data_IF_626419279439
#
_entry.id   IF_626419279439
#
_cell.length_a   1.000
_cell.length_b   1.000
_cell.length_c   1.000
_cell.angle_alpha   90.00
_cell.angle_beta   90.00
_cell.angle_gamma   90.00
#
_symmetry.space_group_name_H-M   'P 1'
#
loop_
_entity.id
_entity.type
_entity.pdbx_description
1 polymer ?
#
# COMPACT_ATOMS: atom_id res chain seq x y z
N UNK A 1 -22.14 8.55 20.18
CA UNK A 1 -20.63 7.70 20.69
C UNK A 1 -21.02 6.72 18.89
N UNK A 2 -19.94 7.09 18.02
CA UNK A 2 -19.77 6.38 16.84
C UNK A 2 -18.73 5.33 17.32
N UNK A 3 -18.77 3.83 17.50
CA UNK A 3 -18.55 2.94 17.52
C UNK A 3 -17.99 2.51 16.53
N UNK A 4 -16.46 3.06 16.39
CA UNK A 4 -16.11 2.23 14.99
C UNK A 4 -15.59 0.96 15.88
N UNK A 5 -16.29 -0.36 15.12
CA UNK A 5 -15.98 -1.46 14.94
C UNK A 5 -14.16 -1.62 14.80
N UNK A 6 -13.42 -2.16 15.91
CA UNK A 6 -12.45 -2.42 15.56
C UNK A 6 -11.98 -3.67 14.35
N UNK A 7 -11.29 -3.20 13.14
CA UNK A 7 -11.39 -3.86 11.99
C UNK A 7 -10.08 -4.93 12.21
N UNK A 8 -10.09 -5.92 12.11
CA UNK A 8 -9.40 -6.75 12.62
C UNK A 8 -8.46 -7.12 11.17
N UNK A 9 -6.66 -6.73 11.35
CA UNK A 9 -5.94 -7.38 10.11
C UNK A 9 -6.68 -8.72 9.84
N UNK A 10 -6.80 -8.95 8.24
CA UNK A 10 -7.00 -10.05 7.82
C UNK A 10 -6.28 -10.38 6.43
N UNK A 11 -5.16 -11.30 6.36
CA UNK A 11 -4.46 -11.26 5.39
C UNK A 11 -5.73 -11.99 3.86
N UNK A 12 -5.20 -11.39 2.69
CA UNK A 12 -5.99 -11.59 1.61
C UNK A 12 -7.54 -11.80 1.34
N UNK A 13 -7.46 -10.70 2.10
CA UNK A 13 -9.37 -9.81 2.29
C UNK A 13 -8.58 -8.88 1.76
N UNK A 14 -9.78 -8.05 0.92
CA UNK A 14 -10.23 -6.47 0.78
C UNK A 14 -11.16 -5.92 1.67
N UNK A 15 -10.01 -4.83 2.18
CA UNK A 15 -11.07 -3.67 2.72
C UNK A 15 -11.40 -2.52 1.75
N UNK A 16 -12.35 -2.29 2.10
CA UNK A 16 -12.81 -1.23 0.94
C UNK A 16 -13.10 -0.20 1.64
N UNK A 17 -12.56 1.39 1.36
CA UNK A 17 -12.95 2.28 1.63
C UNK A 17 -13.37 3.68 0.84
N UNK A 18 -14.00 4.90 1.12
CA UNK A 18 -14.43 5.74 0.20
C UNK A 18 -13.46 7.13 1.21
N UNK A 19 -12.62 7.69 0.56
CA UNK A 19 -11.73 8.23 0.95
C UNK A 19 -12.66 10.26 1.10
N UNK A 20 -12.47 10.85 1.73
CA UNK A 20 -12.67 12.69 1.45
C UNK A 20 -11.60 12.97 1.42
N UNK A 21 -11.59 14.31 0.29
CA UNK A 21 -10.44 14.67 0.46
C UNK A 21 -10.68 16.07 -0.41
N UNK A 22 -10.42 17.03 0.44
CA UNK A 22 -10.60 18.43 -0.22
C UNK A 22 -9.21 19.33 0.26
N UNK A 23 -8.36 20.03 -0.99
CA UNK A 23 -8.11 21.05 -0.70
C UNK A 23 -8.07 22.59 -1.04
N UNK A 24 -7.95 23.68 -0.28
CA UNK A 24 -8.41 24.48 -0.51
C UNK A 24 -9.70 25.44 -1.13
N UNK A 25 -9.37 25.88 -2.41
CA UNK A 25 -10.69 25.89 -3.19
C UNK A 25 -10.82 25.62 -4.71
N UNK A 26 -10.18 24.16 -4.95
CA UNK A 26 -9.42 23.22 -5.77
C UNK A 26 -11.18 22.87 -5.44
N UNK A 27 -11.62 22.20 -6.83
CA UNK A 27 -12.92 20.93 -6.95
C UNK A 27 -12.27 19.80 -6.41
N UNK A 28 -13.43 18.95 -6.23
CA UNK A 28 -13.48 17.80 -6.01
C UNK A 28 -12.57 16.93 -6.78
N UNK A 29 -13.26 16.92 -7.53
CA UNK A 29 -12.84 16.35 -9.18
C UNK A 29 -11.37 16.89 -9.30
N UNK A 30 -10.82 17.67 -9.02
CA UNK A 30 -9.33 17.90 -9.01
C UNK A 30 -8.23 17.03 -8.11
N UNK A 31 -9.12 17.43 -6.79
CA UNK A 31 -8.47 16.73 -6.24
C UNK A 31 -8.26 14.81 -5.83
N UNK A 32 -9.41 14.82 -6.43
CA UNK A 32 -9.68 13.33 -6.63
C UNK A 32 -8.24 12.91 -7.77
N UNK A 33 -8.38 13.55 -8.85
CA UNK A 33 -7.83 13.06 -9.73
C UNK A 33 -5.85 13.25 -9.18
N UNK A 34 -5.75 14.05 -8.95
CA UNK A 34 -4.36 14.31 -8.05
C UNK A 34 -3.86 13.40 -7.53
N UNK A 35 -4.54 12.92 -6.53
CA UNK A 35 -4.43 12.04 -5.26
C UNK A 35 -4.39 10.14 -6.13
N UNK A 36 -4.66 9.98 -7.77
CA UNK A 36 -4.32 8.94 -8.69
C UNK A 36 -3.25 8.70 -8.17
N UNK A 37 -2.00 9.85 -7.89
CA UNK A 37 -0.75 9.46 -8.31
C UNK A 37 -0.33 9.05 -6.74
N UNK A 38 0.24 8.15 -6.87
CA UNK A 38 0.44 7.13 -5.50
C UNK A 38 1.94 7.70 -4.94
N UNK A 39 2.85 9.21 -5.55
CA UNK A 39 3.63 9.58 -4.53
C UNK A 39 3.06 10.58 -3.64
N UNK A 40 2.22 11.02 -4.32
CA UNK A 40 1.30 12.01 -2.97
C UNK A 40 0.27 11.48 -2.64
N UNK A 41 -0.22 10.56 -2.85
CA UNK A 41 -1.54 9.60 -1.69
C UNK A 41 -0.57 8.89 -0.50
N UNK A 42 0.45 7.90 -0.99
CA UNK A 42 1.10 7.45 0.37
C UNK A 42 0.81 7.76 1.10
N UNK A 43 1.67 9.44 1.48
CA UNK A 43 1.78 9.93 2.77
C UNK A 43 -0.04 10.17 3.14
N UNK A 44 -0.57 10.69 2.53
CA UNK A 44 -2.03 10.41 3.25
C UNK A 44 -2.49 9.24 3.78
N UNK A 45 -2.11 8.00 2.97
CA UNK A 45 -2.56 6.51 3.20
C UNK A 45 -1.81 5.90 4.35
N UNK A 46 -0.32 5.86 4.50
CA UNK A 46 -0.05 5.72 5.67
C UNK A 46 -0.68 6.11 7.16
N UNK A 47 -0.42 7.20 7.10
CA UNK A 47 -1.69 8.10 8.20
C UNK A 47 -2.93 7.18 8.52
N UNK A 48 -3.68 7.53 7.01
CA UNK A 48 -5.59 6.59 7.26
C UNK A 48 -5.05 5.50 7.41
N UNK A 49 -4.39 4.39 7.07
CA UNK A 49 -4.40 3.52 7.44
C UNK A 49 -4.25 2.98 9.44
N UNK A 50 -3.23 4.10 10.43
CA UNK A 50 -3.60 4.15 11.69
C UNK A 50 -4.94 4.07 12.03
N UNK A 51 -5.33 5.08 11.68
CA UNK A 51 -6.63 5.13 11.86
C UNK A 51 -7.98 4.44 11.16
N UNK A 52 -7.69 3.48 10.66
CA UNK A 52 -8.69 2.47 9.76
C UNK A 52 -8.19 1.05 10.56
N UNK A 53 -7.04 1.02 11.10
CA UNK A 53 -6.48 -0.45 11.28
C UNK A 53 -5.38 -0.12 12.79
N UNK A 54 -6.46 -0.09 13.84
CA UNK A 54 -5.85 0.63 14.90
C UNK A 54 -4.69 -0.59 15.61
N UNK A 55 -4.56 -1.70 14.97
CA UNK A 55 -3.20 -2.32 15.26
C UNK A 55 -1.75 -1.49 14.88
N UNK A 56 -1.91 -0.90 13.69
CA UNK A 56 -1.20 -0.54 13.30
C UNK A 56 -0.35 1.07 14.04
N UNK A 57 0.97 0.99 13.51
CA UNK A 57 1.82 2.31 14.27
C UNK A 57 2.41 2.71 12.91
N UNK A 58 2.08 3.70 12.64
CA UNK A 58 3.16 4.35 11.46
C UNK A 58 4.47 4.83 12.02
N UNK A 59 5.73 4.22 11.25
CA UNK A 59 6.74 4.45 11.68
C UNK A 59 7.51 5.50 10.92
N UNK A 60 8.40 6.39 10.71
CA UNK A 60 9.36 7.04 9.67
C UNK A 60 10.62 6.05 9.64
N UNK A 61 10.50 5.07 9.08
CA UNK A 61 11.50 3.88 9.17
C UNK A 61 12.09 3.57 7.53
N UNK A 62 13.61 3.07 7.76
CA UNK A 62 14.16 3.09 6.05
C UNK A 62 13.81 1.42 6.13
N UNK A 63 13.00 1.31 4.81
CA UNK A 63 12.24 -0.21 4.62
C UNK A 63 10.84 -0.42 4.68
N UNK A 64 10.21 0.36 5.91
CA UNK A 64 8.93 -0.12 6.15
C UNK A 64 8.26 0.79 6.82
N UNK A 65 6.91 0.93 6.64
CA UNK A 65 6.25 2.41 7.11
C UNK A 65 5.56 1.89 8.51
N UNK A 66 5.33 0.57 8.78
CA UNK A 66 4.12 -0.05 9.53
C UNK A 66 4.86 -1.19 10.25
N UNK A 67 4.28 -0.53 12.02
CA UNK A 67 4.77 -2.34 12.65
C UNK A 67 3.40 -2.36 13.08
N UNK A 68 2.94 -3.60 13.43
CA UNK A 68 1.51 -4.38 13.86
C UNK A 68 2.18 -4.22 15.61
N UNK A 69 1.24 -3.35 16.28
CA UNK A 69 1.37 -3.36 18.13
C UNK A 69 1.30 -5.30 18.23
N UNK A 70 2.09 -5.29 19.43
CA UNK A 70 2.32 -6.20 20.56
C UNK A 70 3.32 -7.57 19.50
N UNK A 71 3.91 -7.53 18.18
CA UNK A 71 4.40 -8.52 17.37
C UNK A 71 5.48 -7.61 16.29
N UNK A 72 6.43 -7.83 16.36
CA UNK A 72 7.47 -8.07 15.36
C UNK A 72 7.13 -7.73 14.10
N UNK A 73 5.76 -7.51 13.51
CA UNK A 73 5.63 -7.94 11.67
C UNK A 73 5.73 -6.51 11.01
N UNK A 74 6.44 -5.60 10.37
CA UNK A 74 6.17 -5.26 9.73
C UNK A 74 5.77 -4.91 8.53
N UNK A 75 5.71 -4.00 8.24
CA UNK A 75 4.97 -3.20 6.83
C UNK A 75 5.48 -2.37 5.99
N UNK A 76 5.44 -2.77 4.53
CA UNK A 76 5.82 -1.12 3.97
C UNK A 76 4.50 -1.28 2.88
N UNK A 77 3.29 0.10 2.98
CA UNK A 77 2.28 0.51 2.16
C UNK A 77 2.78 0.61 0.75
N UNK A 78 2.29 0.08 -0.53
CA UNK A 78 2.73 0.46 -2.01
C UNK A 78 1.36 0.57 -2.12
N UNK A 79 1.43 1.81 -3.40
CA UNK A 79 -0.09 2.21 -4.38
C UNK A 79 -0.15 1.64 -5.32
N UNK A 80 -1.42 0.83 -5.51
CA UNK A 80 -1.32 0.60 -6.76
C UNK A 80 -2.14 1.61 -7.81
N UNK A 81 -1.50 1.84 -8.79
CA UNK A 81 -1.93 2.50 -9.59
C UNK A 81 -1.99 2.45 -11.47
N UNK A 82 -2.63 3.11 -12.10
CA UNK A 82 -2.77 2.81 -13.25
C UNK A 82 -1.35 2.16 -13.85
N UNK A 83 0.07 2.90 -13.38
CA UNK A 83 1.54 2.18 -13.70
C UNK A 83 1.30 0.72 -13.08
N UNK A 84 0.73 0.02 -12.36
CA UNK A 84 0.34 -0.71 -11.61
C UNK A 84 1.51 -0.74 -9.62
N UNK A 85 1.98 -1.69 -9.75
CA UNK A 85 2.32 -1.75 -7.87
C UNK A 85 3.71 -2.09 -8.26
N UNK A 86 4.70 -1.34 -7.58
CA UNK A 86 6.68 -1.85 -7.39
C UNK A 86 6.37 -1.94 -5.79
N UNK A 87 7.39 -3.25 -5.80
CA UNK A 87 7.14 -3.38 -4.15
C UNK A 87 8.97 -3.70 -4.11
N UNK A 88 9.80 -3.12 -5.06
CA UNK A 88 11.34 -3.29 -4.80
C UNK A 88 11.97 -2.27 -3.60
N UNK A 89 12.80 -2.38 -3.39
CA UNK A 89 13.24 -1.06 -2.32
C UNK A 89 13.28 0.16 -3.09
N UNK A 90 12.82 1.13 -2.31
CA UNK A 90 12.92 2.65 -2.96
C UNK A 90 14.09 2.82 -3.49
N UNK A 91 14.80 2.88 -3.07
CA UNK A 91 16.57 2.69 -3.61
C UNK A 91 16.57 2.40 -4.86
N UNK A 92 15.60 1.24 -5.58
CA UNK A 92 16.22 0.75 -6.60
C UNK A 92 15.40 1.10 -7.88
N UNK A 93 14.05 1.74 -7.27
CA UNK A 93 13.32 1.95 -8.35
C UNK A 93 13.69 3.80 -8.56
N UNK A 94 13.39 3.91 -10.13
CA UNK A 94 13.51 5.73 -10.27
C UNK A 94 14.47 5.49 -11.93
N UNK A 95 14.70 6.31 -12.25
CA UNK A 95 15.33 6.90 -13.83
C UNK A 95 17.27 6.56 -13.40
N UNK A 96 18.13 5.82 -13.95
CA UNK A 96 19.13 5.17 -13.74
C UNK A 96 19.51 4.24 -12.40
N UNK A 97 18.22 3.70 -12.47
CA UNK A 97 18.27 2.91 -11.18
C UNK A 97 18.26 1.34 -11.30
N UNK A 98 19.20 0.13 -10.84
CA UNK A 98 18.75 -1.15 -11.30
C UNK A 98 18.01 -1.75 -10.34
N UNK A 99 17.29 -2.99 -10.27
CA UNK A 99 17.04 -3.71 -9.08
C UNK A 99 18.07 -5.06 -9.12
N UNK A 100 18.69 -5.00 -7.69
CA UNK A 100 18.83 -5.88 -7.28
C UNK A 100 18.10 -6.98 -7.01
N UNK A 101 17.66 -7.85 -7.67
CA UNK A 101 16.19 -8.55 -7.35
C UNK A 101 16.69 -9.86 -6.20
N UNK A 102 18.66 -10.26 -6.15
CA UNK A 102 18.65 -11.02 -4.49
C UNK A 102 18.29 -10.41 -3.55
N UNK A 103 18.40 -8.48 -3.57
CA UNK A 103 18.44 -8.16 -1.99
C UNK A 103 17.02 -8.12 -2.05
N UNK A 104 16.32 -7.37 -3.09
CA UNK A 104 14.77 -7.56 -2.97
C UNK A 104 14.33 -8.28 -2.84
N UNK A 105 14.17 -9.46 -3.47
CA UNK A 105 13.75 -10.89 -2.62
C UNK A 105 13.98 -10.94 -1.39
N UNK A 106 15.40 -10.85 -0.58
CA UNK A 106 15.29 -10.98 0.88
C UNK A 106 14.61 -10.70 1.51
N UNK A 107 14.96 -8.40 1.37
CA UNK A 107 13.84 -7.70 1.62
C UNK A 107 12.64 -8.21 1.88
N UNK A 108 11.60 -8.24 0.87
CA UNK A 108 9.95 -8.79 0.58
C UNK A 108 10.33 -9.98 1.43
N UNK A 109 10.69 -10.66 1.37
CA UNK A 109 10.65 -12.16 2.90
C UNK A 109 11.10 -11.73 3.91
N UNK A 110 11.17 -10.60 4.35
CA UNK A 110 11.22 -10.15 5.83
C UNK A 110 10.29 -9.31 6.30
N UNK A 111 9.56 -8.57 5.41
CA UNK A 111 8.07 -7.72 5.62
C UNK A 111 6.67 -8.51 5.25
N UNK A 112 5.82 -7.96 5.48
CA UNK A 112 4.11 -8.07 4.78
C UNK A 112 4.48 -6.91 3.94
N UNK A 113 3.48 -6.39 3.21
CA UNK A 113 2.67 -5.64 2.33
C UNK A 113 1.64 -5.05 2.69
N UNK A 114 0.82 -3.35 2.79
CA UNK A 114 -0.10 -3.17 2.64
C UNK A 114 -0.30 -2.87 1.30
N UNK A 115 -1.53 -3.36 0.37
CA UNK A 115 -1.32 -2.64 -1.22
C UNK A 115 -2.62 -1.89 -1.04
N UNK A 116 -2.34 -0.67 -1.45
CA UNK A 116 -3.48 0.62 -1.30
C UNK A 116 -4.01 0.42 -3.19
N UNK A 117 -5.08 -0.03 -3.79
CA UNK A 117 -5.50 0.20 -4.93
C UNK A 117 -6.07 1.57 -4.97
N UNK A 118 -5.45 2.68 -5.45
CA UNK A 118 -5.93 4.11 -5.40
C UNK A 118 -6.60 4.12 -7.62
N UNK A 119 -6.04 3.18 -8.18
CA UNK A 119 -6.91 3.37 -9.09
C UNK A 119 -8.33 4.12 -8.94
N UNK A 120 -9.41 4.03 -8.47
CA UNK A 120 -10.77 4.58 -8.62
C UNK A 120 -10.88 5.27 -7.51
N UNK A 121 -9.48 5.99 -7.08
CA UNK A 121 -10.01 6.94 -5.85
C UNK A 121 -11.07 8.09 -6.37
N UNK A 122 -12.02 8.31 -5.46
CA UNK A 122 -11.95 8.20 -3.72
C UNK A 122 -12.32 6.79 -3.45
N UNK A 123 -12.36 5.97 -4.12
CA UNK A 123 -12.75 4.41 -3.59
C UNK A 123 -11.08 3.45 -3.55
N UNK A 124 -10.97 2.86 -2.13
CA UNK A 124 -9.31 2.77 -2.21
C UNK A 124 -10.00 1.25 -1.73
N UNK A 125 -9.18 -0.04 -2.70
CA UNK A 125 -9.46 -0.80 -1.34
C UNK A 125 -7.76 -1.05 -0.74
N UNK A 126 -7.74 -1.63 0.08
CA UNK A 126 -6.73 -2.32 0.81
C UNK A 126 -6.52 -3.54 0.75
N UNK A 127 -5.30 -3.96 1.14
CA UNK A 127 -5.17 -4.90 1.20
C UNK A 127 -3.85 -5.89 1.63
N UNK A 128 -3.88 -6.58 2.84
CA UNK A 128 -3.00 -7.04 3.96
C UNK A 128 -2.35 -8.33 2.87
N UNK A 129 -0.75 -8.45 2.16
CA UNK A 129 0.10 -9.23 1.58
C UNK A 129 0.73 -9.63 2.67
N UNK A 130 1.26 -11.05 2.76
CA UNK A 130 2.67 -11.51 3.18
C UNK A 130 4.05 -11.59 1.93
N UNK A 131 5.06 -10.77 2.05
CA UNK A 131 5.96 -10.52 1.35
C UNK A 131 6.21 -11.58 0.79
N UNK A 132 6.72 -12.94 1.76
CA UNK A 132 6.96 -14.40 0.71
C UNK A 132 6.14 -14.36 -0.36
N UNK A 133 4.68 -14.30 -0.16
CA UNK A 133 3.63 -14.72 -0.95
C UNK A 133 4.10 -14.04 -2.49
N UNK A 134 4.02 -12.70 -2.56
CA UNK A 134 4.07 -11.23 -3.34
C UNK A 134 4.92 -12.03 -4.06
N UNK A 135 6.23 -12.01 -3.69
CA UNK A 135 7.78 -11.99 -4.19
C UNK A 135 7.79 -13.64 -4.97
N UNK A 136 6.90 -14.28 -4.05
CA UNK A 136 6.97 -15.60 -5.26
C UNK A 136 5.92 -15.44 -6.32
N UNK A 137 4.92 -14.85 -6.13
CA UNK A 137 3.88 -14.72 -7.73
C UNK A 137 4.26 -13.65 -8.04
N UNK A 138 5.01 -12.96 -8.14
CA UNK A 138 5.32 -11.70 -8.58
C UNK A 138 7.13 -11.60 -8.52
N UNK A 139 7.90 -12.24 -9.12
CA UNK A 139 9.46 -12.69 -8.47
C UNK A 139 10.23 -11.02 -9.50
N UNK A 140 9.57 -10.07 -10.38
CA UNK A 140 9.99 -9.28 -11.32
C UNK A 140 10.04 -7.64 -10.01
N UNK A 141 9.21 -8.03 -8.99
CA UNK A 141 8.69 -7.00 -7.82
C UNK A 141 7.95 -6.51 -8.85
N UNK A 142 7.06 -6.68 -9.65
CA UNK A 142 6.22 -5.38 -9.67
C UNK A 142 5.05 -6.55 -10.07
N UNK A 143 3.53 -6.03 -10.02
CA UNK A 143 2.14 -5.96 -10.09
C UNK A 143 1.94 -5.48 -11.47
N UNK A 144 1.78 -5.66 -12.31
CA UNK A 144 1.31 -5.21 -13.83
C UNK A 144 -0.17 -4.70 -13.48
N UNK A 145 -0.67 -3.36 -14.11
CA UNK A 145 -1.97 -3.02 -13.98
C UNK A 145 -3.08 -4.00 -14.53
N UNK A 146 -2.76 -4.87 -15.33
CA UNK A 146 -3.44 -6.08 -15.74
C UNK A 146 -3.66 -7.10 -15.09
N UNK A 147 -2.70 -7.00 -14.19
CA UNK A 147 -2.65 -7.94 -13.01
C UNK A 147 -3.44 -7.95 -11.76
N UNK A 148 -4.39 -6.59 -11.73
CA UNK A 148 -5.19 -5.93 -10.68
C UNK A 148 -5.60 -6.50 -10.45
N UNK A 149 -6.84 -7.02 -10.49
CA UNK A 149 -7.74 -8.80 -10.33
C UNK A 149 -7.46 -9.82 -9.90
N UNK A 150 -6.16 -10.26 -10.32
CA UNK A 150 -5.16 -10.71 -9.83
C UNK A 150 -4.80 -11.04 -8.32
N UNK A 151 -4.49 -9.46 -8.42
CA UNK A 151 -3.57 -9.03 -6.65
C UNK A 151 -4.67 -9.00 -5.55
N UNK A 152 -6.07 -8.32 -6.30
CA UNK A 152 -7.10 -8.04 -5.56
C UNK A 152 -8.42 -9.04 -5.42
N UNK A 153 -7.93 -10.51 -5.85
CA UNK A 153 -8.95 -11.24 -6.01
C UNK A 153 -9.40 -11.76 -4.68
N UNK A 154 -10.71 -12.04 -4.77
CA UNK A 154 -10.91 -12.86 -3.16
C UNK A 154 -10.58 -14.10 -2.81
#
# INVERSE_FOLDING_TARGET
IIWRLDVDIEYNKNYDFTLQASFGDLTKETVQEVLKDGRLASHFLERQLEVDFPELTFVNAKGYDHIRKNSDILYDQKCFTKTGLRFALSSMIGTGRKIDYSEAHAHAKTIDYIACDIVDFPKVRVRFVRGTDLVEKYPSCRVKFNQREDLFAN
#
